data_IF_251309474847
#
_entry.id   IF_251309474847
#
_cell.length_a   1.000
_cell.length_b   1.000
_cell.length_c   1.000
_cell.angle_alpha   90.00
_cell.angle_beta   90.00
_cell.angle_gamma   90.00
#
_symmetry.space_group_name_H-M   'P 1'
#
loop_
_entity.id
_entity.type
_entity.pdbx_description
1 polymer ?
#
# COMPACT_ATOMS: atom_id res chain seq x y z
N UNK A 1 11.20 -67.61 -7.90
CA UNK A 1 12.00 -66.23 -8.35
C UNK A 1 11.30 -65.03 -7.12
N UNK A 2 12.32 -64.60 -6.86
CA UNK A 2 12.33 -64.02 -5.76
C UNK A 2 11.65 -63.22 -5.05
N UNK A 3 10.63 -63.86 -3.95
CA UNK A 3 9.16 -62.98 -3.54
C UNK A 3 9.71 -61.89 -2.53
N UNK A 4 11.76 -61.60 -2.30
CA UNK A 4 12.22 -60.40 -1.55
C UNK A 4 12.02 -59.09 -2.50
N UNK A 5 11.96 -58.57 -3.78
CA UNK A 5 11.66 -57.57 -4.69
C UNK A 5 10.74 -56.81 -4.47
N UNK A 6 9.68 -57.26 -3.58
CA UNK A 6 8.47 -55.85 -3.28
C UNK A 6 8.81 -55.04 -2.44
N UNK A 7 9.10 -56.02 -1.25
CA UNK A 7 9.37 -54.72 0.25
C UNK A 7 10.95 -53.70 -0.45
N UNK A 8 11.33 -53.55 -1.20
CA UNK A 8 12.61 -53.51 -1.37
C UNK A 8 11.95 -51.91 -2.39
N UNK A 9 11.01 -52.20 -3.44
CA UNK A 9 10.46 -51.34 -4.46
C UNK A 9 9.67 -50.33 -3.46
N UNK A 10 8.64 -50.98 -2.62
CA UNK A 10 8.09 -50.11 -2.10
C UNK A 10 9.00 -48.99 -0.43
N UNK A 11 9.75 -49.55 0.04
CA UNK A 11 10.98 -49.01 0.76
C UNK A 11 11.32 -47.63 -0.37
N UNK A 12 11.78 -47.93 -1.50
CA UNK A 12 12.40 -47.10 -2.54
C UNK A 12 11.47 -45.92 -3.14
N UNK A 13 10.40 -46.45 -3.34
CA UNK A 13 9.35 -45.29 -3.71
C UNK A 13 8.78 -44.72 -2.29
N UNK A 14 9.03 -44.87 -1.30
CA UNK A 14 8.58 -43.97 0.23
C UNK A 14 9.65 -43.56 0.26
N UNK A 15 11.14 -43.65 -0.06
CA UNK A 15 12.25 -42.76 0.40
C UNK A 15 12.30 -41.67 -1.06
N UNK A 16 11.15 -41.75 -1.86
CA UNK A 16 11.68 -41.58 -3.09
C UNK A 16 10.42 -40.11 -2.82
N UNK A 17 9.52 -40.33 -1.99
CA UNK A 17 8.52 -39.38 -1.97
C UNK A 17 8.81 -38.69 -0.58
N UNK A 18 9.50 -38.54 0.23
CA UNK A 18 10.29 -37.73 0.82
C UNK A 18 11.05 -36.50 0.16
N UNK A 19 10.22 -36.23 -0.85
CA UNK A 19 10.85 -34.95 -1.19
C UNK A 19 10.55 -33.68 -0.73
N UNK A 20 11.66 -33.71 -0.09
CA UNK A 20 11.60 -32.00 1.04
C UNK A 20 10.61 -31.46 0.56
N UNK A 21 9.88 -31.33 1.81
CA UNK A 21 8.67 -29.91 2.11
C UNK A 21 9.58 -28.84 1.86
N UNK A 22 10.07 -28.18 1.12
CA UNK A 22 11.06 -26.67 1.42
C UNK A 22 9.53 -25.70 0.90
N UNK A 23 9.13 -25.29 2.33
CA UNK A 23 8.17 -24.43 2.08
C UNK A 23 8.58 -23.53 0.46
N UNK A 24 7.49 -23.39 -0.29
CA UNK A 24 7.51 -22.69 -1.64
C UNK A 24 7.95 -21.42 -0.79
N UNK A 25 9.02 -20.99 -1.35
CA UNK A 25 9.32 -19.25 -0.98
C UNK A 25 8.50 -18.59 -1.94
N UNK A 26 7.72 -17.88 -1.18
CA UNK A 26 6.74 -17.08 -2.26
C UNK A 26 7.93 -15.77 -2.81
N UNK A 27 8.49 -16.05 -3.61
CA UNK A 27 9.78 -14.95 -4.47
C UNK A 27 8.42 -13.47 -4.54
N UNK A 28 7.70 -13.11 -3.95
CA UNK A 28 7.20 -12.20 -3.58
C UNK A 28 7.95 -10.71 -3.46
N UNK A 29 7.87 -9.88 -3.62
CA UNK A 29 8.55 -8.49 -3.32
C UNK A 29 8.59 -8.26 -1.75
N UNK A 30 9.42 -7.59 -1.23
CA UNK A 30 9.26 -7.17 0.49
C UNK A 30 7.63 -6.31 0.47
N UNK A 31 7.49 -6.15 1.94
CA UNK A 31 6.26 -5.79 2.17
C UNK A 31 6.31 -4.39 1.35
N UNK A 32 5.74 -3.46 1.35
CA UNK A 32 5.39 -2.12 0.61
C UNK A 32 4.40 -1.30 1.51
N UNK A 33 4.80 -0.20 2.29
CA UNK A 33 4.13 1.05 3.39
C UNK A 33 3.35 1.08 2.54
N UNK A 34 2.18 1.30 2.93
CA UNK A 34 0.95 2.62 2.06
C UNK A 34 0.99 3.68 2.28
N UNK A 35 2.21 4.08 3.69
CA UNK A 35 2.67 5.79 3.65
C UNK A 35 4.25 5.44 3.96
N UNK A 36 5.06 5.79 2.57
CA UNK A 36 6.46 5.77 3.17
C UNK A 36 7.02 6.62 3.83
N UNK A 37 6.32 8.16 3.71
CA UNK A 37 6.61 9.48 4.32
C UNK A 37 6.75 8.70 5.85
N UNK A 38 5.41 8.03 6.60
CA UNK A 38 4.67 7.94 7.91
C UNK A 38 5.51 6.80 8.58
N UNK A 39 6.22 5.87 7.42
CA UNK A 39 6.87 4.70 8.07
C UNK A 39 8.77 5.08 8.28
N UNK A 40 9.05 6.68 8.41
CA UNK A 40 10.32 7.19 7.78
C UNK A 40 11.15 6.68 9.42
N UNK A 41 12.18 5.95 9.13
CA UNK A 41 13.12 5.90 9.71
C UNK A 41 14.80 5.65 8.97
N UNK A 42 15.20 6.56 9.25
CA UNK A 42 16.47 6.77 8.51
C UNK A 42 17.67 7.87 9.23
N UNK A 43 18.58 7.24 8.56
CA UNK A 43 20.01 7.88 8.89
C UNK A 43 20.04 8.83 7.40
N UNK A 44 20.47 10.21 7.96
CA UNK A 44 20.96 10.92 6.62
C UNK A 44 22.88 10.70 6.10
N UNK A 45 22.81 10.99 4.89
CA UNK A 45 24.15 10.89 4.29
C UNK A 45 25.52 11.93 5.86
N UNK A 46 24.86 12.86 6.30
CA UNK A 46 25.15 13.38 7.37
C UNK A 46 25.29 13.24 8.63
N UNK A 47 24.59 11.88 8.88
CA UNK A 47 24.23 11.08 9.78
C UNK A 47 23.22 11.24 11.17
N UNK A 48 22.89 12.03 10.74
CA UNK A 48 21.46 12.80 11.55
C UNK A 48 20.33 11.84 11.08
N UNK A 49 19.84 11.31 12.26
CA UNK A 49 18.63 10.25 12.63
C UNK A 49 17.43 11.25 12.01
N UNK A 50 16.64 10.55 10.71
CA UNK A 50 15.08 10.99 10.99
C UNK A 50 14.35 10.11 11.11
N UNK A 51 13.09 10.69 12.25
CA UNK A 51 12.32 9.47 12.55
C UNK A 51 10.99 10.29 12.43
N UNK A 52 10.14 9.37 11.93
CA UNK A 52 8.63 9.52 12.08
C UNK A 52 7.60 9.00 13.65
N UNK A 53 7.05 9.94 14.52
CA UNK A 53 6.37 8.91 15.11
C UNK A 53 5.12 8.86 14.91
N UNK A 54 4.11 9.66 15.54
CA UNK A 54 2.89 9.81 15.27
C UNK A 54 2.18 10.06 13.74
N UNK A 55 1.10 9.55 12.86
CA UNK A 55 1.45 9.63 11.55
C UNK A 55 -0.05 9.21 10.72
N UNK A 56 -0.61 10.54 9.85
CA UNK A 56 -1.57 10.31 9.26
C UNK A 56 -1.33 10.81 7.52
N UNK A 57 -2.30 9.80 6.88
CA UNK A 57 -1.96 9.72 5.36
C UNK A 57 -3.36 10.18 5.06
N UNK A 58 -3.65 11.23 4.36
CA UNK A 58 -4.74 11.62 3.31
C UNK A 58 -4.38 11.54 1.47
N UNK A 59 -5.43 10.58 0.92
CA UNK A 59 -5.40 10.28 -0.05
C UNK A 59 -6.77 11.02 -0.65
N UNK A 60 -6.85 11.78 -1.83
CA UNK A 60 -8.01 12.37 -2.33
C UNK A 60 -7.93 12.00 -3.72
N UNK A 61 -8.90 11.72 -4.23
CA UNK A 61 -9.21 11.21 -5.27
C UNK A 61 -9.81 12.21 -6.39
N UNK A 62 -9.66 12.47 -7.41
CA UNK A 62 -9.72 13.65 -8.28
C UNK A 62 -10.83 12.49 -9.60
N UNK A 63 -11.81 13.81 -9.85
CA UNK A 63 -12.31 13.19 -10.90
C UNK A 63 -11.99 12.72 -12.55
N UNK A 64 -10.84 13.37 -12.99
CA UNK A 64 -9.08 13.14 -13.28
C UNK A 64 -9.27 11.64 -13.09
N UNK A 65 -9.13 10.98 -12.61
CA UNK A 65 -8.07 10.07 -11.61
C UNK A 65 -7.01 10.20 -11.23
N UNK A 66 -6.55 11.23 -11.72
CA UNK A 66 -5.18 11.24 -10.50
C UNK A 66 -5.47 11.95 -8.90
N UNK A 67 -4.61 11.00 -8.29
CA UNK A 67 -4.66 11.64 -6.49
C UNK A 67 -3.79 12.72 -6.29
N UNK A 68 -4.12 13.08 -4.92
CA UNK A 68 -3.50 14.10 -4.24
C UNK A 68 -2.96 13.32 -2.71
N UNK A 69 -1.66 13.26 -2.43
CA UNK A 69 -1.56 12.49 -0.99
C UNK A 69 -0.95 13.94 0.04
N UNK A 70 -1.32 13.75 0.93
CA UNK A 70 -0.77 14.49 1.97
C UNK A 70 -0.48 13.69 3.06
N UNK A 71 0.57 13.99 3.45
CA UNK A 71 1.47 13.04 4.29
C UNK A 71 1.67 13.82 5.51
N UNK A 72 1.16 13.71 6.92
CA UNK A 72 1.83 14.29 7.87
C UNK A 72 2.69 13.08 8.69
N UNK A 73 3.68 13.96 9.58
CA UNK A 73 4.36 13.00 10.84
C UNK A 73 5.14 13.54 11.41
N UNK A 74 4.53 13.32 12.71
CA UNK A 74 5.38 14.25 13.73
C UNK A 74 6.53 13.58 13.65
N UNK A 75 7.49 14.69 13.79
CA UNK A 75 9.19 13.43 14.02
C UNK A 75 9.60 13.02 15.62
N UNK A 76 9.42 12.06 15.94
CA UNK A 76 10.29 11.36 16.88
C UNK A 76 11.69 11.85 17.23
N UNK A 77 12.31 12.15 15.66
CA UNK A 77 13.96 12.74 15.49
C UNK A 77 13.71 13.35 14.41
N UNK A 78 15.18 14.49 13.79
CA UNK A 78 15.35 15.12 13.45
C UNK A 78 14.77 16.56 12.79
N UNK A 79 13.62 16.98 13.56
CA UNK A 79 12.85 18.00 12.95
C UNK A 79 13.75 19.37 12.39
N UNK A 80 15.36 19.61 13.96
CA UNK A 80 16.23 20.29 13.99
C UNK A 80 16.50 20.52 12.43
N UNK A 81 17.58 19.22 11.99
CA UNK A 81 17.69 18.98 10.59
C UNK A 81 17.21 19.34 9.76
N UNK A 82 15.63 19.22 9.97
CA UNK A 82 14.79 19.24 8.62
C UNK A 82 14.58 20.55 8.26
N UNK A 83 14.22 21.29 9.44
CA UNK A 83 14.26 22.89 9.38
C UNK A 83 15.60 23.76 9.75
N UNK A 84 16.50 23.26 9.36
CA UNK A 84 18.10 23.96 9.33
C UNK A 84 18.14 23.93 7.70
N UNK A 85 17.77 22.87 6.89
CA UNK A 85 18.41 22.76 5.86
C UNK A 85 16.82 22.15 5.02
N UNK A 86 16.37 22.88 3.94
CA UNK A 86 15.73 22.77 3.21
C UNK A 86 15.48 21.68 1.91
N UNK A 87 16.71 21.35 1.61
CA UNK A 87 17.22 20.67 0.31
C UNK A 87 17.20 19.16 1.00
N UNK A 88 17.88 19.35 2.59
CA UNK A 88 17.76 17.60 2.77
C UNK A 88 16.70 17.65 3.06
N UNK A 89 15.73 18.23 3.65
CA UNK A 89 14.07 17.56 3.72
C UNK A 89 13.63 17.67 2.05
N UNK A 90 13.77 18.24 1.58
CA UNK A 90 13.14 17.75 0.55
C UNK A 90 13.46 16.66 -0.47
N UNK A 91 15.07 16.27 -0.11
CA UNK A 91 15.75 15.07 -0.08
C UNK A 91 15.12 13.89 0.43
N UNK A 92 15.03 13.84 1.70
CA UNK A 92 14.41 12.82 2.28
C UNK A 92 12.85 12.55 2.45
N UNK A 93 11.96 13.65 2.03
CA UNK A 93 10.43 13.25 1.87
C UNK A 93 10.13 12.60 0.32
N UNK A 94 11.27 13.43 -0.53
CA UNK A 94 11.12 12.60 -2.29
C UNK A 94 11.13 11.08 -2.09
N UNK A 95 12.72 10.74 -1.19
CA UNK A 95 13.02 8.99 -1.01
C UNK A 95 12.31 8.48 -0.12
N UNK A 96 11.65 8.89 0.95
CA UNK A 96 10.16 8.22 1.80
C UNK A 96 9.05 8.15 1.33
N UNK A 97 8.36 9.13 -0.07
CA UNK A 97 7.48 9.01 -0.35
C UNK A 97 7.67 8.09 -1.25
N UNK A 98 8.51 7.91 -2.20
CA UNK A 98 8.93 6.49 -3.27
C UNK A 98 8.86 5.33 -2.65
N UNK A 99 9.31 5.30 -1.08
CA UNK A 99 9.05 3.89 -0.76
C UNK A 99 8.16 3.48 -0.54
N UNK A 100 6.94 4.16 -0.52
CA UNK A 100 5.32 3.80 -0.93
C UNK A 100 4.53 3.03 -1.84
N UNK A 101 3.25 2.94 -1.91
CA UNK A 101 2.60 2.52 -2.76
C UNK A 101 2.43 3.55 -4.12
N UNK A 102 2.97 4.75 -4.01
CA UNK A 102 2.01 6.07 -4.91
C UNK A 102 3.61 5.97 -5.77
N UNK A 103 3.34 6.46 -6.57
CA UNK A 103 4.29 7.12 -7.80
C UNK A 103 4.42 8.96 -7.47
N UNK A 104 5.27 9.36 -6.83
CA UNK A 104 5.28 10.53 -6.16
C UNK A 104 5.63 11.71 -7.38
N UNK A 105 4.54 12.58 -7.77
CA UNK A 105 5.00 14.09 -8.88
C UNK A 105 4.78 15.22 -8.15
N UNK A 106 5.27 16.02 -8.41
CA UNK A 106 4.92 17.71 -8.13
C UNK A 106 5.62 17.78 -6.61
N UNK A 107 5.77 16.68 -5.74
CA UNK A 107 6.21 16.86 -4.76
C UNK A 107 6.84 18.23 -3.78
N UNK A 108 6.10 18.40 -3.22
CA UNK A 108 6.33 19.86 -2.19
C UNK A 108 6.36 19.09 -0.65
N UNK A 109 7.53 19.84 0.61
CA UNK A 109 7.95 19.19 1.94
C UNK A 109 8.51 20.42 2.47
N UNK A 110 7.59 20.26 3.28
CA UNK A 110 7.22 21.92 4.50
C UNK A 110 7.73 21.23 6.21
N UNK A 111 7.63 21.75 6.97
CA UNK A 111 7.56 21.72 8.39
C UNK A 111 6.71 22.62 8.86
N UNK A 112 5.99 22.10 10.01
CA UNK A 112 5.16 22.98 11.02
C UNK A 112 4.68 22.50 11.96
N UNK A 113 6.27 23.30 12.83
CA UNK A 113 7.22 22.54 14.49
C UNK A 113 7.65 21.88 14.09
N UNK A 114 7.26 20.19 14.72
CA UNK A 114 7.99 19.18 14.60
C UNK A 114 7.19 18.39 13.88
N UNK A 115 5.92 18.86 12.76
CA UNK A 115 5.55 17.69 11.80
C UNK A 115 5.56 18.31 10.75
N UNK A 116 6.58 17.19 9.98
CA UNK A 116 6.73 16.98 8.34
C UNK A 116 5.56 16.61 7.76
N UNK A 117 5.31 17.75 6.69
CA UNK A 117 3.99 17.60 5.76
C UNK A 117 4.77 17.67 4.65
N UNK A 118 4.46 16.52 3.73
CA UNK A 118 4.74 16.23 2.69
C UNK A 118 3.61 16.09 1.28
N UNK A 119 3.11 16.97 0.59
CA UNK A 119 2.19 16.87 -0.08
C UNK A 119 2.74 16.53 -1.82
N UNK A 120 2.02 15.50 -2.51
CA UNK A 120 2.45 14.86 -3.71
C UNK A 120 1.28 14.76 -4.25
N UNK A 121 1.68 14.57 -5.90
CA UNK A 121 0.37 13.76 -6.69
C UNK A 121 0.64 12.69 -7.26
N UNK A 122 -0.14 11.49 -7.97
CA UNK A 122 -0.51 10.38 -8.26
C UNK A 122 -0.85 9.94 -9.13
N UNK A 123 -0.65 10.77 -10.89
CA UNK A 123 -1.65 10.08 -12.06
C UNK A 123 -2.11 9.17 -12.57
N UNK A 124 -1.13 7.95 -12.01
CA UNK A 124 -1.46 7.01 -12.20
C UNK A 124 -2.14 5.90 -11.33
N UNK A 125 -2.42 6.49 -9.95
CA UNK A 125 -3.12 5.65 -8.95
C UNK A 125 -4.43 5.64 -8.80
N UNK A 126 -4.91 5.50 -10.17
CA UNK A 126 -6.48 4.90 -10.53
C UNK A 126 -6.69 4.44 -11.82
N UNK A 127 -7.42 3.51 -11.55
CA UNK A 127 -8.24 3.23 -13.30
C UNK A 127 -9.76 3.99 -13.21
N UNK A 128 -9.68 4.14 -14.11
CA UNK A 128 -10.92 4.95 -14.50
C UNK A 128 -11.74 3.74 -15.49
N UNK A 129 -12.64 3.73 -15.54
CA UNK A 129 -13.86 2.68 -15.81
C UNK A 129 -15.57 3.10 -15.45
N UNK A 130 -16.23 3.00 -16.54
CA UNK A 130 -17.46 3.50 -16.59
C UNK A 130 -17.74 4.67 -15.63
N UNK A 131 -17.15 5.98 -16.25
CA UNK A 131 -17.36 7.17 -15.11
C UNK A 131 -16.48 7.41 -13.96
N UNK A 132 -16.22 6.15 -13.23
CA UNK A 132 -16.06 6.09 -11.82
C UNK A 132 -13.85 5.79 -11.71
N UNK A 133 -13.47 5.97 -10.52
CA UNK A 133 -12.23 6.08 -10.85
C UNK A 133 -12.11 4.38 -9.50
N UNK A 134 -11.14 3.86 -9.23
CA UNK A 134 -11.02 2.37 -8.85
C UNK A 134 -9.39 2.95 -8.43
N UNK A 135 -9.16 3.08 -6.76
CA UNK A 135 -7.60 3.62 -6.47
C UNK A 135 -7.30 1.76 -6.48
N UNK A 136 -6.37 1.52 -6.68
CA UNK A 136 -6.19 0.45 -6.80
C UNK A 136 -4.55 0.19 -6.03
N UNK A 137 -3.98 1.45 -5.82
CA UNK A 137 -2.69 0.94 -5.23
C UNK A 137 -2.55 0.50 -3.84
N UNK A 138 -3.85 0.31 -2.95
CA UNK A 138 -3.62 -0.58 -1.74
C UNK A 138 -4.00 -2.43 -1.97
N UNK A 139 -4.12 -2.66 -3.51
CA UNK A 139 -3.80 -4.18 -3.15
C UNK A 139 -2.61 -4.88 -3.90
N UNK A 140 -1.90 -5.50 -3.89
CA UNK A 140 -0.89 -6.20 -4.03
C UNK A 140 -1.27 -6.29 -5.62
N UNK A 141 -0.39 -6.44 -6.93
CA UNK A 141 -0.51 -6.95 -8.14
C UNK A 141 -0.15 -8.40 -8.15
N UNK A 142 -0.40 -9.29 -8.74
CA UNK A 142 -0.60 -10.67 -8.71
C UNK A 142 0.32 -10.74 -9.78
N UNK A 143 1.03 -11.85 -9.93
CA UNK A 143 2.19 -12.54 -11.45
C UNK A 143 0.89 -12.08 -12.81
N UNK A 144 1.23 -11.62 -13.34
CA UNK A 144 0.08 -11.63 -14.77
C UNK A 144 0.36 -12.35 -15.62
N UNK A 145 1.38 -13.54 -15.47
CA UNK A 145 1.49 -15.02 -16.08
C UNK A 145 0.88 -16.30 -15.58
N UNK A 146 0.20 -16.71 -15.90
CA UNK A 146 -0.32 -18.22 -14.84
C UNK A 146 0.69 -18.81 -14.72
N UNK A 147 0.89 -19.36 -13.73
CA UNK A 147 2.28 -20.16 -13.45
C UNK A 147 3.63 -19.83 -12.89
N UNK A 148 3.56 -18.60 -12.83
CA UNK A 148 4.79 -17.72 -12.50
C UNK A 148 4.97 -17.46 -10.89
N UNK A 149 5.47 -17.94 -10.36
CA UNK A 149 5.68 -17.14 -8.52
C UNK A 149 6.23 -15.98 -8.56
N UNK A 150 5.57 -14.62 -8.16
CA UNK A 150 6.22 -13.64 -7.40
C UNK A 150 4.82 -12.59 -7.79
N UNK A 151 5.20 -11.50 -7.56
CA UNK A 151 4.29 -10.17 -7.54
C UNK A 151 4.86 -9.43 -6.41
N UNK A 152 4.00 -8.32 -6.58
CA UNK A 152 4.53 -7.17 -5.00
C UNK A 152 4.11 -8.07 -4.33
N UNK A 153 4.49 -7.18 -3.24
CA UNK A 153 4.87 -7.39 -1.59
C UNK A 153 3.24 -7.09 -0.76
N UNK A 154 3.12 -7.75 0.39
CA UNK A 154 1.99 -7.12 1.09
C UNK A 154 2.00 -6.12 1.51
N UNK A 155 0.97 -5.35 1.55
CA UNK A 155 0.96 -3.55 1.87
C UNK A 155 0.73 -4.20 3.42
N UNK A 156 1.22 -2.82 4.27
CA UNK A 156 1.11 -2.51 5.11
C UNK A 156 0.48 -0.79 5.96
N UNK A 157 -0.22 -0.74 6.52
CA UNK A 157 -0.60 0.49 6.49
C UNK A 157 0.37 2.03 6.86
N UNK A 158 0.99 1.58 7.75
CA UNK A 158 2.36 2.54 8.25
C UNK A 158 2.11 3.59 8.30
N UNK A 159 0.95 3.53 8.96
CA UNK A 159 0.50 4.90 9.25
C UNK A 159 -0.64 4.87 10.70
N UNK A 160 -0.98 5.92 11.79
CA UNK A 160 -1.46 5.83 12.60
C UNK A 160 -3.00 5.81 12.00
N UNK A 161 -3.63 6.73 10.97
CA UNK A 161 -4.59 7.12 10.42
C UNK A 161 -4.97 6.98 8.94
N UNK A 162 -4.83 6.32 7.80
CA UNK A 162 -5.55 6.33 6.27
C UNK A 162 -6.48 6.84 6.20
N UNK A 163 -7.11 7.90 5.39
CA UNK A 163 -8.19 8.45 4.82
C UNK A 163 -8.15 8.45 3.66
N UNK A 164 -8.68 7.70 3.15
CA UNK A 164 -9.14 7.80 1.43
C UNK A 164 -10.41 8.30 1.33
N UNK A 165 -10.85 9.31 0.43
CA UNK A 165 -11.54 10.24 0.12
C UNK A 165 -11.43 10.58 -1.28
N UNK A 166 -12.52 11.24 -1.34
CA UNK A 166 -12.94 12.25 -2.99
C UNK A 166 -12.86 13.50 -3.20
N UNK A 167 -12.70 13.77 -4.21
CA UNK A 167 -12.87 15.89 -4.15
C UNK A 167 -14.19 15.39 -3.98
N UNK A 168 -14.55 16.90 -4.01
CA UNK A 168 -15.93 18.16 -3.35
C UNK A 168 -16.69 17.23 -4.74
N UNK A 169 -17.67 16.38 -4.40
CA UNK A 169 -18.98 16.33 -5.64
C UNK A 169 -18.82 14.72 -5.78
N UNK A 170 -17.88 14.12 -4.91
CA UNK A 170 -17.47 12.62 -5.04
C UNK A 170 -17.51 12.12 -3.91
N UNK A 171 -18.03 10.89 -4.10
CA UNK A 171 -18.45 10.09 -3.11
C UNK A 171 -17.31 8.57 -3.11
N UNK A 172 -16.55 8.17 -1.91
CA UNK A 172 -15.60 6.99 -2.18
C UNK A 172 -16.12 5.73 -1.36
N UNK A 173 -16.54 4.45 -2.04
CA UNK A 173 -16.98 3.40 -1.94
C UNK A 173 -15.77 1.97 -1.41
N UNK A 174 -16.15 1.81 -0.58
CA UNK A 174 -15.04 0.76 -0.69
C UNK A 174 -15.07 -0.05 1.14
N UNK A 175 -14.55 -1.22 1.65
CA UNK A 175 -15.16 -1.74 2.44
C UNK A 175 -13.63 -0.99 3.81
N UNK A 176 -14.26 0.02 4.41
CA UNK A 176 -13.44 0.45 5.52
C UNK A 176 -14.03 0.34 6.96
N UNK A 177 -13.27 0.14 8.10
CA UNK A 177 -13.34 -0.05 9.46
C UNK A 177 -14.57 1.46 9.95
N UNK A 178 -13.82 2.36 9.29
CA UNK A 178 -14.34 3.63 9.27
C UNK A 178 -14.60 4.45 8.24
N UNK A 179 -15.48 5.57 8.52
CA UNK A 179 -15.59 6.59 7.79
C UNK A 179 -17.01 6.90 7.46
N UNK A 180 -17.27 7.68 6.51
CA UNK A 180 -18.24 7.82 5.32
C UNK A 180 -18.75 7.98 4.04
N UNK A 181 -19.81 8.35 3.35
CA UNK A 181 -19.84 8.17 2.22
C UNK A 181 -18.75 9.04 1.35
N UNK A 182 -18.34 10.04 2.00
CA UNK A 182 -17.55 10.72 1.61
C UNK A 182 -16.19 10.22 1.89
N UNK A 183 -15.76 9.52 2.94
CA UNK A 183 -13.98 8.99 3.39
C UNK A 183 -14.20 7.64 3.51
N UNK A 184 -13.09 7.02 3.71
CA UNK A 184 -12.93 5.44 4.14
C UNK A 184 -11.70 5.99 5.07
N UNK A 185 -11.81 4.96 6.40
CA UNK A 185 -10.56 5.64 7.25
C UNK A 185 -10.61 3.82 7.52
N UNK A 186 -8.35 4.13 7.66
CA UNK A 186 -8.60 2.67 8.71
C UNK A 186 -7.37 3.00 9.72
N UNK A 187 -7.34 1.98 10.54
CA UNK A 187 -6.15 3.14 11.79
C UNK A 187 -5.24 1.75 11.97
N UNK A 188 -4.46 1.26 12.33
CA UNK A 188 -3.35 0.17 13.45
C UNK A 188 -4.06 -0.42 14.53
N UNK A 189 -5.28 0.27 14.87
CA UNK A 189 -6.06 -0.08 16.04
C UNK A 189 -6.96 -1.61 15.55
N UNK A 190 -7.42 -1.01 14.31
CA UNK A 190 -8.02 -2.14 13.74
C UNK A 190 -7.93 -3.49 13.23
N UNK A 191 -6.29 -3.73 13.15
CA UNK A 191 -5.58 -5.01 12.68
C UNK A 191 -4.44 -5.84 13.96
N UNK A 192 -4.53 -6.97 13.53
CA UNK A 192 -3.45 -7.61 14.45
C UNK A 192 -1.83 -7.08 14.50
N UNK A 193 -1.15 -7.33 14.80
CA UNK A 193 0.83 -6.87 14.18
C UNK A 193 1.46 -7.78 13.79
N UNK A 194 1.84 -8.05 12.87
CA UNK A 194 2.78 -9.16 12.84
C UNK A 194 3.85 -9.62 13.18
N UNK A 195 4.80 -9.94 12.92
CA UNK A 195 6.27 -10.73 13.39
C UNK A 195 7.16 -9.58 13.96
N UNK A 196 6.63 -8.19 12.86
CA UNK A 196 8.27 -7.25 12.76
C UNK A 196 7.39 -5.60 13.42
N UNK A 197 5.92 -6.17 14.39
CA UNK A 197 5.27 -4.88 14.38
C UNK A 197 4.17 -4.21 13.82
N UNK A 198 4.04 -4.68 12.51
CA UNK A 198 3.87 -3.96 11.20
C UNK A 198 2.06 -4.22 11.34
N UNK A 199 1.70 -2.92 10.90
CA UNK A 199 0.04 -3.53 10.90
C UNK A 199 -0.34 -4.27 9.49
N UNK A 200 -0.13 -4.99 9.35
CA UNK A 200 -0.78 -5.49 7.86
C UNK A 200 -1.95 -5.21 7.33
N UNK A 201 -2.11 -5.02 5.78
CA UNK A 201 -2.86 -4.26 5.25
C UNK A 201 -3.41 -4.80 4.21
N UNK A 202 -4.55 -5.52 4.01
CA UNK A 202 -5.61 -6.06 3.41
C UNK A 202 -6.95 -5.16 2.77
N UNK A 203 -6.97 -5.15 1.87
CA UNK A 203 -8.05 -4.55 1.52
C UNK A 203 -9.21 -5.36 0.31
N UNK A 204 -10.10 -6.14 1.12
CA UNK A 204 -11.41 -6.84 -0.02
C UNK A 204 -11.71 -6.14 -1.00
N UNK A 205 -12.22 -4.60 -0.75
CA UNK A 205 -12.41 -4.19 -2.29
C UNK A 205 -11.82 -2.91 -2.10
N UNK A 206 -11.16 -2.81 -3.15
CA UNK A 206 -10.61 -1.07 -3.93
C UNK A 206 -11.25 -0.10 -3.39
N UNK A 207 -10.66 1.45 -3.34
CA UNK A 207 -11.67 2.71 -2.79
C UNK A 207 -12.24 2.70 -4.25
N UNK A 208 -13.31 3.17 -4.24
CA UNK A 208 -13.61 3.64 -5.58
C UNK A 208 -14.47 4.61 -5.64
N UNK A 209 -14.25 5.81 -6.28
CA UNK A 209 -14.65 7.01 -6.03
C UNK A 209 -15.87 7.10 -7.18
N UNK A 210 -16.84 8.10 -6.61
CA UNK A 210 -18.01 7.65 -7.95
C UNK A 210 -19.04 9.23 -7.60
N UNK A 211 -18.97 9.79 -8.64
CA UNK A 211 -19.46 11.28 -8.38
C UNK A 211 -21.23 11.13 -7.85
N UNK A 212 -21.48 12.19 -7.34
CA UNK A 212 -22.38 11.82 -6.10
C UNK A 212 -23.76 12.54 -7.57
N UNK A 213 -24.71 11.91 -7.14
CA UNK A 213 -25.91 11.11 -8.03
C UNK A 213 -25.84 10.67 -9.35
N UNK A 214 -24.68 9.92 -9.19
CA UNK A 214 -24.45 9.10 -10.48
C UNK A 214 -25.84 8.20 -10.45
N UNK A 215 -26.15 7.59 -11.77
CA UNK A 215 -27.15 6.65 -12.31
C UNK A 215 -26.23 5.52 -11.72
N UNK A 216 -27.24 4.64 -11.05
CA UNK A 216 -26.33 3.24 -10.35
C UNK A 216 -25.14 3.25 -9.80
N UNK A 217 -24.86 3.54 -8.70
CA UNK A 217 -23.27 4.07 -8.52
C UNK A 217 -22.73 3.23 -7.91
N UNK A 218 -23.69 1.56 -7.53
CA UNK A 218 -23.23 0.37 -7.35
C UNK A 218 -23.17 -0.39 -7.82
N UNK A 219 -23.39 -0.81 -8.83
CA UNK A 219 -23.60 -1.75 -9.88
C UNK A 219 -22.19 -0.86 -10.46
N UNK A 220 -21.71 0.11 -10.95
CA UNK A 220 -20.58 0.90 -11.17
C UNK A 220 -19.99 0.49 -10.95
N UNK A 221 -19.73 1.19 -9.59
CA UNK A 221 -18.79 0.75 -8.51
C UNK A 221 -18.30 -0.92 -9.10
N UNK A 222 -19.28 -1.59 -8.55
CA UNK A 222 -18.89 -3.24 -8.39
C UNK A 222 -17.99 -3.50 -9.96
N UNK A 223 -18.54 -3.29 -10.94
CA UNK A 223 -17.99 -3.49 -12.32
C UNK A 223 -17.07 -3.29 -12.89
N UNK A 224 -16.66 -1.74 -12.39
CA UNK A 224 -15.40 -1.43 -12.33
C UNK A 224 -14.10 -2.04 -11.58
N UNK A 225 -15.03 -2.39 -10.19
CA UNK A 225 -13.35 -3.52 -9.69
C UNK A 225 -13.31 -4.46 -10.48
N UNK A 226 -14.02 -5.23 -10.79
CA UNK A 226 -14.05 -6.34 -11.45
C UNK A 226 -12.76 -5.98 -12.37
N UNK A 227 -13.41 -4.74 -13.73
CA UNK A 227 -12.33 -4.49 -14.76
C UNK A 227 -11.05 -4.33 -14.08
N UNK A 228 -10.96 -3.51 -12.96
CA UNK A 228 -9.51 -3.58 -12.88
C UNK A 228 -8.75 -4.28 -12.22
N UNK A 229 -9.66 -5.44 -11.25
CA UNK A 229 -8.77 -6.70 -11.40
C UNK A 229 -8.44 -7.44 -12.17
N UNK A 230 -9.27 -7.45 -13.51
CA UNK A 230 -8.36 -8.23 -14.61
C UNK A 230 -7.56 -7.65 -15.53
N UNK A 231 -7.04 -6.46 -14.90
CA UNK A 231 -6.04 -5.38 -15.68
C UNK A 231 -4.74 -6.55 -16.44
N UNK A 232 -3.99 -6.25 -17.39
CA UNK A 232 -3.25 -6.92 -18.30
C UNK A 232 -2.12 -8.13 -17.69
#
# INVERSE_FOLDING_TARGET
>A
MRPRALPLLVALLLCATAAVAVPAVDARAPPTPVCGVCDLDRTTPSGERVVAGESELTVTIHANGSTTWRARADLAAGAEALAANESLRRAVAAEAARDGVAEPRDLSARLDGDTLVVDYRDPNATERHLGVAVFTPLTPASPSTPFVMGGEGARYLAADRLTVRGEPGWAVRGDAPGGSDTELVWSPRDAARDDAGRAPFDVARDPVAVEKGAILPGPRAWIARLLAADGP
#
